data_IF_150571517321
#
_entry.id   IF_150571517321
#
_cell.length_a   1.000
_cell.length_b   1.000
_cell.length_c   1.000
_cell.angle_alpha   90.00
_cell.angle_beta   90.00
_cell.angle_gamma   90.00
#
_symmetry.space_group_name_H-M   'P 1'
#
loop_
_entity.id
_entity.type
_entity.pdbx_description
1 polymer ?
#
# COMPACT_ATOMS: atom_id res chain seq x y z
N UNK A 1 -7.86 -28.25 -13.64
CA UNK A 1 -8.85 -27.92 -12.40
C UNK A 1 -9.24 -26.28 -13.14
N UNK A 2 -10.70 -26.37 -13.11
CA UNK A 2 -11.04 -24.75 -13.46
C UNK A 2 -11.42 -24.02 -12.07
N UNK A 3 -11.13 -22.85 -12.14
CA UNK A 3 -11.90 -22.00 -10.84
C UNK A 3 -12.53 -20.66 -11.56
N UNK A 4 -13.64 -20.36 -10.86
CA UNK A 4 -15.07 -19.46 -11.22
C UNK A 4 -13.69 -17.97 -9.95
N UNK A 5 -14.04 -17.15 -10.48
CA UNK A 5 -13.44 -15.32 -9.32
C UNK A 5 -14.89 -14.90 -9.42
N UNK A 6 -15.49 -14.69 -8.39
CA UNK A 6 -16.57 -13.60 -8.26
C UNK A 6 -15.63 -12.14 -8.15
N UNK A 7 -16.32 -11.29 -9.26
CA UNK A 7 -15.33 -9.51 -8.63
C UNK A 7 -14.33 -9.55 -9.71
N UNK A 8 -14.73 -8.69 -10.65
CA UNK A 8 -13.33 -8.05 -11.27
C UNK A 8 -12.76 -6.82 -10.80
N UNK A 9 -12.58 -6.51 -9.58
CA UNK A 9 -11.25 -5.39 -8.86
C UNK A 9 -10.43 -6.36 -9.05
N UNK A 10 -10.03 -5.26 -7.79
CA UNK A 10 -8.44 -5.50 -8.43
C UNK A 10 -7.67 -7.05 -7.82
N UNK A 11 -8.49 -7.40 -6.48
CA UNK A 11 -8.26 -8.72 -5.84
C UNK A 11 -8.53 -9.92 -6.88
N UNK A 12 -9.76 -9.75 -7.35
CA UNK A 12 -9.88 -10.90 -8.48
C UNK A 12 -9.39 -11.11 -9.25
N UNK A 13 -8.88 -9.60 -10.20
CA UNK A 13 -8.40 -9.60 -11.33
C UNK A 13 -6.78 -10.41 -11.19
N UNK A 14 -6.12 -9.70 -9.84
CA UNK A 14 -4.39 -10.47 -9.59
C UNK A 14 -4.67 -11.54 -8.85
N UNK A 15 -5.79 -12.15 -8.83
CA UNK A 15 -5.97 -13.79 -8.24
C UNK A 15 -6.04 -14.38 -9.25
N UNK A 16 -6.84 -14.09 -10.06
CA UNK A 16 -6.96 -14.44 -12.10
C UNK A 16 -5.64 -14.58 -12.38
N UNK A 17 -5.25 -13.57 -12.83
CA UNK A 17 -4.04 -13.68 -13.61
C UNK A 17 -2.88 -14.89 -12.78
N UNK A 18 -2.90 -14.51 -11.99
CA UNK A 18 -1.73 -15.72 -10.36
C UNK A 18 -2.12 -16.87 -10.94
N UNK A 19 -3.67 -17.52 -10.89
CA UNK A 19 -4.01 -18.87 -10.96
C UNK A 19 -3.71 -18.55 -12.99
N UNK A 20 -4.19 -17.63 -13.79
CA UNK A 20 -3.83 -18.51 -14.85
C UNK A 20 -2.11 -18.41 -15.52
N UNK A 21 -1.44 -17.76 -14.63
CA UNK A 21 0.02 -18.25 -14.54
C UNK A 21 0.59 -19.82 -14.50
N UNK A 22 -0.58 -20.16 -13.42
CA UNK A 22 -0.01 -21.46 -13.05
C UNK A 22 -0.38 -22.54 -13.72
N UNK A 23 -1.19 -22.07 -14.87
CA UNK A 23 -1.57 -23.04 -15.66
C UNK A 23 -3.54 -23.15 -15.26
N UNK A 24 -3.74 -22.83 -14.50
CA UNK A 24 -4.90 -23.32 -14.11
C UNK A 24 -6.10 -22.28 -15.11
N UNK A 25 -6.99 -23.18 -15.49
CA UNK A 25 -8.05 -22.51 -16.37
C UNK A 25 -9.06 -21.58 -15.61
N UNK A 26 -9.45 -20.38 -15.78
CA UNK A 26 -10.10 -19.13 -14.64
C UNK A 26 -10.96 -18.84 -15.23
N UNK A 27 -12.48 -18.52 -14.92
CA UNK A 27 -13.42 -17.85 -15.34
C UNK A 27 -13.61 -16.70 -14.34
N UNK A 28 -13.62 -15.56 -15.12
CA UNK A 28 -13.58 -14.43 -14.04
C UNK A 28 -15.50 -13.80 -14.41
N UNK A 29 -16.19 -13.22 -13.36
CA UNK A 29 -17.23 -12.59 -13.63
C UNK A 29 -17.62 -11.26 -12.54
N UNK A 30 -18.01 -10.21 -13.75
CA UNK A 30 -18.07 -9.56 -12.44
C UNK A 30 -19.15 -8.58 -12.75
N UNK A 31 -20.36 -7.56 -12.29
CA UNK A 31 -21.59 -7.55 -12.29
C UNK A 31 -21.16 -5.92 -13.14
N UNK A 32 -20.26 -5.28 -12.72
CA UNK A 32 -19.86 -4.30 -13.10
C UNK A 32 -18.67 -3.81 -14.25
N UNK A 33 -18.87 -4.05 -15.31
CA UNK A 33 -17.11 -4.63 -15.97
C UNK A 33 -16.31 -3.39 -16.29
N UNK A 34 -16.77 -1.98 -15.67
CA UNK A 34 -16.51 -1.01 -15.44
C UNK A 34 -15.30 -0.88 -14.68
N UNK A 35 -15.06 -1.72 -13.67
CA UNK A 35 -15.07 -1.96 -12.26
C UNK A 35 -14.41 -0.38 -11.15
N UNK A 36 -15.99 0.26 -11.34
CA UNK A 36 -16.29 1.44 -10.79
C UNK A 36 -16.64 1.73 -8.89
N UNK A 37 -16.15 0.32 -8.70
CA UNK A 37 -16.66 0.40 -7.00
C UNK A 37 -15.26 0.53 -5.85
N UNK A 38 -14.42 -0.30 -4.89
CA UNK A 38 -13.75 0.12 -4.08
C UNK A 38 -12.86 -0.03 -4.71
N UNK A 39 -11.84 -0.66 -6.00
CA UNK A 39 -10.50 -0.14 -6.25
C UNK A 39 -10.33 0.83 -7.30
N UNK A 40 -11.62 1.04 -7.65
CA UNK A 40 -11.93 2.78 -8.24
C UNK A 40 -12.08 4.08 -7.61
N UNK A 41 -12.18 3.90 -6.10
CA UNK A 41 -12.71 4.71 -5.13
C UNK A 41 -11.15 4.97 -4.31
N UNK A 42 -10.50 3.46 -4.13
CA UNK A 42 -9.32 3.57 -3.75
C UNK A 42 -8.05 4.36 -3.77
N UNK A 43 -7.41 5.38 -2.75
CA UNK A 43 -6.08 6.30 -2.94
C UNK A 43 -4.99 5.51 -3.00
N UNK A 44 -5.43 3.58 -3.30
CA UNK A 44 -4.21 3.47 -3.69
C UNK A 44 -2.76 3.34 -2.83
N UNK A 45 -2.78 3.39 -1.34
CA UNK A 45 -1.57 3.71 -0.45
C UNK A 45 -1.38 2.08 -0.03
N UNK A 46 -0.57 1.67 -0.60
CA UNK A 46 0.52 0.39 0.36
C UNK A 46 1.30 0.57 1.28
N UNK A 47 0.30 1.04 2.45
CA UNK A 47 0.86 1.16 3.78
C UNK A 47 1.08 0.59 4.73
N UNK A 48 1.37 -1.03 4.81
CA UNK A 48 0.75 -2.05 6.17
C UNK A 48 1.35 -1.22 7.26
N UNK A 49 2.53 -0.67 7.60
CA UNK A 49 3.23 -0.06 8.48
C UNK A 49 2.39 1.36 9.18
N UNK A 50 1.78 1.91 8.55
CA UNK A 50 0.68 3.02 9.07
C UNK A 50 -0.79 2.58 10.05
N UNK A 51 -1.08 1.12 9.08
CA UNK A 51 -2.65 1.11 9.65
C UNK A 51 -2.61 0.41 10.59
N UNK A 52 -1.16 -0.52 11.13
CA UNK A 52 -1.62 -1.65 12.13
C UNK A 52 -0.50 -1.23 13.02
N UNK A 53 -0.73 -1.30 14.46
CA UNK A 53 -0.10 -1.03 15.78
C UNK A 53 0.67 -1.96 16.34
N UNK A 54 0.25 -3.42 16.03
CA UNK A 54 0.88 -4.75 16.41
C UNK A 54 1.24 -5.45 15.44
N UNK A 55 1.83 -6.58 15.77
CA UNK A 55 2.26 -7.45 15.06
C UNK A 55 0.90 -8.84 15.30
N UNK A 56 0.25 -8.33 14.10
CA UNK A 56 -1.57 -9.31 13.53
C UNK A 56 -1.10 -9.92 12.22
N UNK A 57 -2.17 -11.21 11.80
CA UNK A 57 -1.87 -11.66 10.46
C UNK A 57 -1.92 -10.19 9.47
N UNK A 58 -2.78 -9.50 9.62
CA UNK A 58 -3.51 -8.58 8.45
C UNK A 58 -1.92 -7.90 8.56
N UNK A 59 -1.33 -7.55 9.17
CA UNK A 59 -0.34 -6.74 9.33
C UNK A 59 0.99 -7.55 8.70
N UNK A 60 1.10 -9.08 8.36
CA UNK A 60 2.37 -9.57 8.22
C UNK A 60 1.77 -9.64 6.62
N UNK A 61 0.47 -9.97 6.57
CA UNK A 61 -0.13 -10.15 4.90
C UNK A 61 0.07 -8.96 4.83
N UNK A 62 -0.17 -7.79 5.07
CA UNK A 62 0.32 -6.42 3.88
C UNK A 62 1.58 -6.14 3.64
N UNK A 63 2.55 -6.69 4.87
CA UNK A 63 4.10 -6.18 4.74
C UNK A 63 4.23 -7.23 3.58
N UNK A 64 3.77 -8.70 3.65
CA UNK A 64 4.37 -9.33 2.51
C UNK A 64 4.24 -8.84 1.32
N UNK A 65 2.75 -8.65 0.94
CA UNK A 65 2.27 -8.28 -0.03
C UNK A 65 2.99 -6.99 -0.62
N UNK A 66 3.01 -5.57 0.25
CA UNK A 66 3.88 -4.61 0.06
C UNK A 66 5.31 -5.20 -0.66
N UNK A 67 6.11 -6.06 -0.47
CA UNK A 67 7.33 -6.21 -0.85
C UNK A 67 7.08 -6.96 -2.16
N UNK A 68 6.34 -7.62 -2.09
CA UNK A 68 6.27 -8.09 -4.03
C UNK A 68 5.61 -7.16 -4.84
N UNK A 69 4.98 -6.13 -4.63
CA UNK A 69 4.16 -5.42 -5.70
C UNK A 69 5.77 -5.26 -6.84
N UNK A 70 6.81 -5.25 -6.33
CA UNK A 70 8.45 -4.79 -7.81
C UNK A 70 8.06 -5.58 -8.30
N UNK A 71 8.45 -7.42 -7.81
CA UNK A 71 8.25 -8.33 -8.67
C UNK A 71 6.70 -8.64 -9.27
N UNK A 72 5.80 -8.07 -8.85
CA UNK A 72 4.67 -8.55 -9.64
C UNK A 72 4.34 -7.82 -10.88
N UNK A 73 4.65 -6.44 -10.85
CA UNK A 73 5.03 -5.38 -11.98
C UNK A 73 5.76 -6.01 -12.85
N UNK A 74 6.76 -5.96 -12.73
CA UNK A 74 8.14 -6.37 -13.31
C UNK A 74 7.13 -8.11 -14.15
N UNK A 75 7.06 -8.85 -13.54
CA UNK A 75 5.93 -10.05 -14.18
C UNK A 75 5.05 -9.87 -14.88
N UNK A 76 4.06 -8.72 -14.54
CA UNK A 76 3.09 -7.94 -15.59
C UNK A 76 3.79 -7.48 -16.70
N UNK A 77 4.76 -7.54 -16.97
CA UNK A 77 5.42 -6.38 -17.94
C UNK A 77 5.20 -5.11 -17.82
N UNK A 78 4.87 -4.41 -16.53
CA UNK A 78 4.45 -3.35 -16.70
C UNK A 78 5.74 -2.05 -15.51
N UNK A 79 6.31 -1.47 -16.40
CA UNK A 79 6.54 -0.15 -15.34
C UNK A 79 6.73 0.33 -14.65
N UNK A 80 6.87 0.58 -13.53
CA UNK A 80 6.33 1.26 -12.30
C UNK A 80 5.39 2.72 -12.46
N UNK A 81 6.22 3.33 -13.32
CA UNK A 81 5.86 4.75 -13.93
C UNK A 81 4.79 5.05 -14.21
N UNK A 82 4.17 3.41 -15.14
CA UNK A 82 2.70 3.21 -16.01
C UNK A 82 1.27 3.25 -15.19
N UNK A 83 1.75 2.90 -13.95
CA UNK A 83 1.04 2.46 -13.28
C UNK A 83 0.81 3.24 -11.71
N UNK A 84 2.38 4.49 -11.71
CA UNK A 84 2.13 5.72 -10.97
C UNK A 84 2.69 4.92 -9.51
N UNK A 85 3.53 3.64 -9.61
CA UNK A 85 4.23 3.13 -8.65
C UNK A 85 5.46 4.20 -7.77
N UNK A 86 5.38 4.59 -6.56
CA UNK A 86 6.14 4.80 -5.95
C UNK A 86 6.03 4.35 -4.10
N UNK A 87 7.74 4.00 -4.07
CA UNK A 87 7.82 3.24 -3.29
C UNK A 87 9.21 4.88 -1.97
N UNK A 88 8.49 5.57 -2.03
CA UNK A 88 9.04 7.08 -1.47
C UNK A 88 8.65 7.51 0.52
N UNK A 89 7.93 6.05 0.96
CA UNK A 89 7.68 6.36 2.27
C UNK A 89 6.70 7.02 2.72
N UNK A 90 6.02 7.07 3.73
CA UNK A 90 5.16 8.06 4.20
C UNK A 90 5.61 8.76 5.21
N UNK A 91 4.57 9.98 5.79
CA UNK A 91 5.18 10.60 7.00
C UNK A 91 3.81 10.43 8.09
N UNK A 92 3.89 10.62 9.16
CA UNK A 92 2.58 10.00 10.16
C UNK A 92 3.27 11.11 11.24
N UNK A 93 2.60 12.66 10.81
CA UNK A 93 2.60 13.49 12.11
C UNK A 93 2.32 13.26 13.00
N UNK A 94 2.65 14.20 14.30
CA UNK A 94 1.98 14.50 15.32
C UNK A 94 1.26 15.74 15.31
N UNK A 95 0.53 15.96 15.82
CA UNK A 95 -1.18 16.60 15.99
C UNK A 95 -1.26 17.35 16.81
N UNK A 96 -0.49 16.57 18.70
CA UNK A 96 -0.85 16.83 19.77
C UNK A 96 0.62 16.29 20.47
N UNK A 97 0.47 15.78 21.72
CA UNK A 97 0.91 15.46 22.46
C UNK A 97 0.63 14.13 22.83
N UNK A 98 -0.76 13.92 22.72
CA UNK A 98 -1.13 12.38 22.25
C UNK A 98 -0.64 11.64 21.28
N UNK A 99 -0.58 11.84 20.07
CA UNK A 99 0.14 11.39 18.62
C UNK A 99 1.18 11.57 19.24
N UNK A 100 2.47 12.42 19.97
CA UNK A 100 3.51 11.99 20.15
C UNK A 100 3.42 10.52 21.07
N UNK A 101 3.21 10.37 21.62
CA UNK A 101 3.34 9.57 22.58
C UNK A 101 2.93 7.94 21.60
N UNK A 102 1.69 7.70 20.81
CA UNK A 102 1.17 7.14 20.20
C UNK A 102 2.57 6.83 18.80
N UNK A 103 2.85 8.09 18.58
CA UNK A 103 4.29 7.71 17.25
C UNK A 103 5.11 7.16 18.02
N UNK A 104 5.38 7.62 19.18
CA UNK A 104 6.57 6.73 20.35
C UNK A 104 6.08 5.14 20.09
N UNK A 105 5.48 4.86 20.70
CA UNK A 105 4.72 3.40 20.44
C UNK A 105 4.54 2.60 19.49
N UNK A 106 4.37 3.16 18.37
CA UNK A 106 4.54 3.09 16.99
C UNK A 106 5.78 2.65 16.36
N UNK A 107 7.11 3.56 16.73
CA UNK A 107 8.41 3.36 16.39
C UNK A 107 8.89 2.36 17.14
N UNK A 108 8.49 1.53 18.93
CA UNK A 108 8.73 1.25 19.31
C UNK A 108 8.44 -0.28 18.79
N UNK A 109 7.29 -0.74 18.10
CA UNK A 109 6.49 -1.57 17.81
C UNK A 109 7.52 -1.81 16.11
N UNK A 110 7.52 -0.84 15.46
CA UNK A 110 8.32 -0.99 14.10
C UNK A 110 9.70 -1.84 13.94
N UNK A 111 10.70 -0.27 15.20
CA UNK A 111 11.92 -1.26 15.81
C UNK A 111 12.14 -2.55 16.15
N UNK A 112 10.99 -3.45 16.50
CA UNK A 112 11.27 -5.04 17.32
C UNK A 112 10.75 -5.85 16.09
N UNK A 113 9.89 -5.52 15.20
CA UNK A 113 9.54 -5.92 14.08
C UNK A 113 10.57 -5.69 12.92
N UNK A 114 11.71 -5.01 12.98
CA UNK A 114 13.12 -5.04 11.88
C UNK A 114 13.00 -3.93 11.15
N UNK A 115 11.42 -3.02 11.43
CA UNK A 115 10.84 -1.63 10.14
C UNK A 115 12.05 -0.89 10.60
N UNK A 116 12.56 -0.15 9.68
CA UNK A 116 13.75 1.29 9.36
C UNK A 116 12.05 2.14 9.27
N UNK A 117 12.50 2.79 10.64
CA UNK A 117 11.77 4.22 10.82
C UNK A 117 12.65 5.36 11.83
N UNK A 118 12.07 6.65 11.22
CA UNK A 118 12.87 7.69 11.62
C UNK A 118 11.58 8.55 12.01
N UNK A 119 11.98 9.50 13.31
CA UNK A 119 11.71 10.56 13.76
C UNK A 119 12.58 11.75 12.65
N UNK A 120 11.38 12.85 11.85
CA UNK A 120 11.91 14.06 11.75
C UNK A 120 11.34 15.08 12.43
N UNK A 121 12.47 16.09 12.69
CA UNK A 121 11.88 17.39 13.29
C UNK A 121 11.12 18.26 12.02
N UNK A 122 10.32 19.09 12.82
CA UNK A 122 9.47 20.18 12.00
C UNK A 122 10.29 20.31 10.83
N UNK A 123 11.01 21.00 11.39
CA UNK A 123 11.79 22.02 9.80
C UNK A 123 12.07 20.48 8.73
N UNK A 124 12.53 19.25 8.91
CA UNK A 124 12.44 18.45 8.31
C UNK A 124 11.30 17.71 7.71
N UNK A 125 10.46 17.64 8.41
CA UNK A 125 8.58 17.86 7.79
C UNK A 125 8.22 18.63 6.48
N UNK A 126 8.46 19.98 7.18
CA UNK A 126 8.10 21.05 6.41
C UNK A 126 9.15 21.06 5.03
N UNK A 127 10.51 20.25 5.08
CA UNK A 127 11.13 20.63 3.78
C UNK A 127 10.78 19.45 2.67
N UNK A 128 10.56 18.06 3.67
CA UNK A 128 9.87 17.56 2.44
C UNK A 128 8.28 17.59 2.51
N UNK A 129 7.57 18.07 2.85
CA UNK A 129 6.46 18.37 2.67
C UNK A 129 5.69 19.69 3.21
N UNK A 130 6.15 20.78 2.11
CA UNK A 130 5.84 22.33 2.56
C UNK A 130 4.26 22.47 2.53
N UNK A 131 3.24 21.70 2.17
CA UNK A 131 2.26 21.94 2.51
C UNK A 131 1.59 21.21 3.50
N UNK A 132 2.05 20.87 4.49
CA UNK A 132 1.64 20.84 5.90
C UNK A 132 1.79 21.95 6.67
N UNK A 133 0.83 21.97 7.81
CA UNK A 133 0.85 22.89 8.47
C UNK A 133 1.94 23.20 9.75
N UNK A 134 2.16 24.31 9.42
CA UNK A 134 3.28 25.01 10.41
C UNK A 134 3.25 24.52 11.43
N UNK A 135 2.28 24.23 12.29
CA UNK A 135 2.87 23.76 13.91
C UNK A 135 2.73 22.31 13.98
N UNK A 136 3.10 21.23 12.74
CA UNK A 136 3.39 20.20 13.13
C UNK A 136 4.87 20.14 13.46
N UNK A 137 5.23 19.86 14.62
CA UNK A 137 6.59 19.88 14.83
C UNK A 137 7.53 18.43 15.01
N UNK A 138 7.08 17.75 14.93
CA UNK A 138 7.44 16.23 14.21
C UNK A 138 6.81 14.93 13.65
N UNK A 139 7.05 13.88 12.93
CA UNK A 139 6.82 12.90 12.52
C UNK A 139 7.49 12.17 12.57
N UNK A 140 6.76 10.21 12.25
CA UNK A 140 7.58 9.37 12.08
C UNK A 140 7.70 9.42 10.71
N UNK A 141 8.62 8.89 9.94
CA UNK A 141 8.85 8.34 8.49
C UNK A 141 9.39 7.22 8.44
N UNK A 142 8.17 6.33 7.40
CA UNK A 142 7.74 4.85 7.73
C UNK A 142 7.85 4.44 5.87
N UNK A 143 8.51 3.52 6.35
CA UNK A 143 8.21 2.45 4.94
C UNK A 143 7.09 2.81 4.09
N UNK A 144 6.38 3.25 2.81
CA UNK A 144 5.25 2.92 2.39
C UNK A 144 5.68 2.78 1.00
N UNK A 145 4.68 2.81 -0.11
CA UNK A 145 4.36 3.11 -1.54
C UNK A 145 3.17 3.53 -1.47
N UNK A 146 2.75 3.84 -2.82
CA UNK A 146 1.63 4.17 -3.62
C UNK A 146 1.57 3.68 -4.96
N UNK A 147 0.25 3.39 -5.57
CA UNK A 147 0.21 2.73 -6.74
C UNK A 147 -1.18 3.49 -7.35
N UNK A 148 -1.42 4.11 -8.42
CA UNK A 148 -2.74 4.15 -9.39
C UNK A 148 -3.32 2.79 -9.45
N UNK A 149 -5.18 2.83 -8.48
CA UNK A 149 -5.62 1.39 -8.40
C UNK A 149 -6.00 1.50 -9.84
N UNK A 150 -6.68 2.32 -10.36
CA UNK A 150 -7.44 2.36 -11.52
C UNK A 150 -6.44 1.74 -12.80
N UNK A 151 -5.32 2.15 -12.96
CA UNK A 151 -4.03 2.14 -14.24
C UNK A 151 -3.95 0.39 -13.89
N UNK A 152 -3.35 -0.11 -12.29
CA UNK A 152 -3.25 -1.19 -12.13
C UNK A 152 -4.66 -2.18 -12.18
N UNK A 153 -5.74 -1.64 -12.05
CA UNK A 153 -7.13 -2.46 -12.29
C UNK A 153 -6.91 -2.95 -14.53
N UNK A 154 -6.78 -1.63 -14.96
CA UNK A 154 -6.44 -1.49 -16.45
C UNK A 154 -5.36 -2.63 -17.30
N UNK A 155 -4.40 -2.55 -16.21
CA UNK A 155 -3.38 -3.36 -16.82
C UNK A 155 -3.68 -4.98 -16.26
N UNK A 156 -4.31 -5.16 -15.44
CA UNK A 156 -4.71 -6.91 -15.03
C UNK A 156 -5.68 -7.07 -15.82
N UNK A 157 -6.19 -6.11 -16.63
CA UNK A 157 -7.47 -6.99 -17.54
C UNK A 157 -6.85 -6.92 -19.09
#
# INVERSE_FOLDING_TARGET
>A
MRVAIVGGGVIGLACAWELARAGVEVALFDAAPEAREASWAAAGMLAPHHEYDEDGPLWRLGVASLARYPAFLAALGIEPLAVDYRAVGGLLPALDAVDRTALAAKRAFLTRAGVACTFLSGREVHAREPGLAADISEALDIPAASIDPRRLVAALR
#
